data_IF_517497243877
#
_entry.id   IF_517497243877
#
_cell.length_a   1.000
_cell.length_b   1.000
_cell.length_c   1.000
_cell.angle_alpha   90.00
_cell.angle_beta   90.00
_cell.angle_gamma   90.00
#
_symmetry.space_group_name_H-M   'P 1'
#
loop_
_entity.id
_entity.type
_entity.pdbx_description
1 polymer ?
#
# COMPACT_ATOMS: atom_id res chain seq x y z
N UNK A 1 -18.58 -0.98 11.06
CA UNK A 1 -17.39 -1.03 12.19
C UNK A 1 -16.59 -0.02 11.92
N UNK A 2 -16.33 0.87 13.07
CA UNK A 2 -15.33 2.14 12.81
C UNK A 2 -14.31 1.86 13.48
N UNK A 3 -13.72 1.00 14.38
CA UNK A 3 -12.83 0.62 14.78
C UNK A 3 -11.61 0.39 13.67
N UNK A 4 -10.05 0.80 14.68
CA UNK A 4 -9.32 0.69 14.05
C UNK A 4 -8.12 -0.57 14.17
N UNK A 5 -7.68 -1.20 13.21
CA UNK A 5 -7.24 -2.72 13.50
C UNK A 5 -5.63 -2.59 12.56
N UNK A 6 -4.87 -3.16 13.35
CA UNK A 6 -3.46 -3.32 12.54
C UNK A 6 -3.48 -4.92 11.97
N UNK A 7 -2.67 -4.64 10.78
CA UNK A 7 -2.47 -6.15 10.31
C UNK A 7 -1.61 -6.52 10.76
N UNK A 8 -1.71 -7.80 11.61
CA UNK A 8 -0.22 -8.78 11.81
C UNK A 8 -0.19 -9.49 10.70
N UNK A 9 -0.71 -10.19 9.76
CA UNK A 9 0.03 -11.28 8.89
C UNK A 9 -1.34 -11.09 7.42
N UNK A 10 -0.70 -11.34 6.28
CA UNK A 10 -1.57 -11.56 5.16
C UNK A 10 -0.96 -12.67 4.49
N UNK A 11 -2.11 -13.60 4.50
CA UNK A 11 -2.18 -14.93 3.89
C UNK A 11 -2.46 -14.58 2.30
N UNK A 12 -2.14 -14.56 1.50
CA UNK A 12 -2.06 -14.00 0.01
C UNK A 12 -2.56 -15.43 -0.67
N UNK A 13 -2.43 -16.71 0.04
CA UNK A 13 -2.81 -17.67 -1.10
C UNK A 13 -4.50 -17.82 -0.68
N UNK A 14 -5.13 -17.36 0.40
CA UNK A 14 -6.78 -18.39 1.36
C UNK A 14 -7.06 -16.43 0.96
N UNK A 15 -6.41 -15.83 0.75
CA UNK A 15 -7.11 -14.23 0.88
C UNK A 15 -7.73 -13.74 1.80
N UNK A 16 -6.78 -14.15 2.94
CA UNK A 16 -7.39 -13.62 4.49
C UNK A 16 -6.34 -12.72 5.24
N UNK A 17 -6.48 -11.92 6.00
CA UNK A 17 -5.15 -11.21 7.16
C UNK A 17 -6.48 -11.56 8.26
N UNK A 18 -4.76 -11.46 9.35
CA UNK A 18 -5.05 -11.47 10.63
C UNK A 18 -4.62 -10.13 11.63
N UNK A 19 -5.97 -9.81 11.53
CA UNK A 19 -5.59 -8.35 12.16
C UNK A 19 -5.68 -8.35 13.54
N UNK A 20 -5.28 -7.59 14.53
CA UNK A 20 -5.15 -7.28 16.18
C UNK A 20 -6.07 -5.78 16.44
N UNK A 21 -6.63 -5.56 16.79
CA UNK A 21 -7.75 -4.25 17.48
C UNK A 21 -6.73 -2.77 17.68
N UNK A 22 -6.50 -1.82 17.45
CA UNK A 22 -5.88 -0.94 17.88
C UNK A 22 -6.11 -0.38 19.16
N UNK A 23 -5.86 0.03 20.20
CA UNK A 23 -6.06 0.89 21.24
C UNK A 23 -6.55 0.03 22.30
N UNK A 24 -7.04 -1.22 22.23
CA UNK A 24 -7.88 -1.78 22.99
C UNK A 24 -7.18 -2.44 24.41
N UNK A 25 -7.21 -2.38 25.65
CA UNK A 25 -6.95 -2.72 27.26
C UNK A 25 -6.37 -4.25 26.91
N UNK A 26 -7.39 -5.15 26.14
CA UNK A 26 -7.08 -6.52 26.15
C UNK A 26 -6.50 -6.77 24.31
N UNK A 27 -5.75 -7.74 24.37
CA UNK A 27 -5.70 -7.78 23.29
C UNK A 27 -6.79 -8.82 22.24
N UNK A 28 -7.36 -8.36 21.08
CA UNK A 28 -8.68 -8.44 20.40
C UNK A 28 -8.03 -9.07 18.95
N UNK A 29 -7.98 -10.45 18.47
CA UNK A 29 -7.71 -10.16 17.19
C UNK A 29 -8.85 -10.96 16.20
N UNK A 30 -8.71 -10.96 14.78
CA UNK A 30 -9.68 -11.05 14.02
C UNK A 30 -8.78 -11.35 12.93
N UNK A 31 -9.63 -12.44 12.43
CA UNK A 31 -9.15 -13.09 10.81
C UNK A 31 -10.68 -12.77 9.86
N UNK A 32 -9.84 -12.17 8.82
CA UNK A 32 -10.92 -11.58 7.92
C UNK A 32 -10.43 -11.61 6.45
N UNK A 33 -11.38 -11.48 6.01
CA UNK A 33 -10.88 -11.76 3.96
C UNK A 33 -10.55 -10.29 3.59
N UNK A 34 -9.69 -10.73 2.28
CA UNK A 34 -9.17 -9.24 2.18
C UNK A 34 -9.65 -8.77 1.20
N UNK A 35 -10.93 -8.53 0.75
CA UNK A 35 -11.84 -8.02 -0.28
C UNK A 35 -12.76 -6.87 0.86
N UNK A 36 -12.69 -7.37 2.18
CA UNK A 36 -13.31 -6.96 3.34
C UNK A 36 -13.01 -5.63 4.25
N UNK A 37 -11.10 -5.73 3.70
CA UNK A 37 -10.58 -4.45 4.41
C UNK A 37 -10.32 -3.13 3.36
N UNK A 38 -10.44 -1.98 4.66
CA UNK A 38 -10.02 -0.90 3.73
C UNK A 38 -8.83 -0.07 4.41
N UNK A 39 -7.70 -0.02 3.78
CA UNK A 39 -6.60 0.64 4.47
C UNK A 39 -6.78 1.98 4.40
N UNK A 40 -6.50 2.44 5.67
CA UNK A 40 -6.47 4.18 6.33
C UNK A 40 -4.72 4.40 6.41
N UNK A 41 -4.25 5.52 6.18
CA UNK A 41 -3.54 5.98 6.57
C UNK A 41 -3.48 7.01 7.16
N UNK A 42 -2.81 7.14 8.97
CA UNK A 42 -2.50 8.61 9.61
C UNK A 42 -2.30 9.40 9.07
N UNK A 43 -2.57 10.73 9.35
CA UNK A 43 -1.99 11.70 8.93
C UNK A 43 -0.29 11.86 9.48
N UNK A 44 0.59 12.11 8.14
CA UNK A 44 2.00 12.20 8.57
C UNK A 44 2.28 10.47 8.10
N UNK A 45 1.98 9.23 8.05
CA UNK A 45 2.55 8.21 7.94
C UNK A 45 3.13 8.13 6.34
N UNK A 46 4.20 7.90 6.36
CA UNK A 46 4.55 8.10 4.67
C UNK A 46 4.31 6.59 4.12
N UNK A 47 3.25 7.12 3.26
CA UNK A 47 2.91 5.92 2.47
C UNK A 47 3.93 5.73 1.53
N UNK A 48 4.48 5.17 1.15
CA UNK A 48 4.89 4.52 -0.09
C UNK A 48 4.35 4.04 -1.39
N UNK A 49 3.87 4.82 -2.32
CA UNK A 49 3.33 4.16 -3.25
C UNK A 49 4.16 3.27 -4.21
N UNK A 50 3.72 2.03 -4.31
CA UNK A 50 3.94 1.06 -5.33
C UNK A 50 3.91 1.54 -6.45
N UNK A 51 5.53 1.32 -7.21
CA UNK A 51 5.29 1.96 -8.28
C UNK A 51 5.16 0.59 -9.59
N UNK A 52 3.58 0.49 -10.20
CA UNK A 52 3.45 -0.13 -11.34
C UNK A 52 3.44 0.29 -12.47
N UNK A 53 4.18 -0.42 -13.25
CA UNK A 53 4.02 -0.03 -14.88
C UNK A 53 2.88 0.17 -15.85
N UNK A 54 2.60 1.02 -15.94
CA UNK A 54 1.19 1.11 -16.54
C UNK A 54 1.46 1.02 -18.29
N UNK A 55 2.76 1.32 -18.57
CA UNK A 55 3.16 1.16 -20.23
C UNK A 55 4.46 1.60 -20.60
N UNK A 56 4.82 1.57 -21.58
CA UNK A 56 5.97 1.95 -22.41
C UNK A 56 5.97 2.17 -23.62
N UNK A 57 6.99 3.27 -24.23
CA UNK A 57 6.71 3.36 -25.46
C UNK A 57 8.56 2.88 -26.08
N UNK A 58 8.89 2.28 -26.79
CA UNK A 58 10.51 2.10 -27.47
C UNK A 58 10.09 2.26 -28.92
N UNK A 59 10.90 3.91 -28.73
CA UNK A 59 11.37 4.40 -30.13
C UNK A 59 13.08 4.39 -30.42
N UNK A 60 13.63 4.68 -28.91
CA UNK A 60 14.72 5.36 -28.83
C UNK A 60 15.94 4.38 -29.05
N UNK A 61 16.17 3.37 -29.44
CA UNK A 61 16.94 2.22 -29.29
C UNK A 61 17.51 1.95 -27.98
N UNK A 62 18.93 2.10 -27.88
CA UNK A 62 19.69 2.34 -26.67
C UNK A 62 19.92 3.88 -25.83
N UNK A 63 19.10 4.54 -26.15
CA UNK A 63 19.15 5.83 -25.54
C UNK A 63 18.34 6.03 -24.52
N UNK A 64 18.63 6.75 -23.35
CA UNK A 64 18.09 6.60 -21.81
C UNK A 64 16.20 7.03 -22.06
N UNK A 65 15.63 6.05 -21.28
CA UNK A 65 14.42 6.16 -21.16
C UNK A 65 14.37 7.78 -20.19
N UNK A 66 12.89 8.50 -20.64
CA UNK A 66 12.15 9.18 -20.25
C UNK A 66 11.19 8.42 -19.17
N UNK A 67 11.05 8.77 -17.97
CA UNK A 67 10.09 7.73 -16.96
C UNK A 67 8.64 8.85 -16.83
N UNK A 68 7.74 8.90 -17.21
CA UNK A 68 6.48 9.51 -16.33
C UNK A 68 5.69 8.58 -15.41
N UNK A 69 5.88 9.79 -14.37
CA UNK A 69 4.67 9.28 -12.92
C UNK A 69 3.97 10.30 -12.92
N UNK A 70 2.08 9.38 -12.73
CA UNK A 70 1.32 9.57 -12.34
C UNK A 70 1.33 9.82 -10.55
N UNK A 71 1.38 10.84 -10.18
CA UNK A 71 1.43 11.40 -8.71
C UNK A 71 1.32 12.47 -8.78
N UNK A 72 0.44 12.62 -7.63
CA UNK A 72 0.49 14.21 -7.38
C UNK A 72 0.82 14.85 -5.54
N UNK A 73 2.03 13.82 -5.14
CA UNK A 73 2.63 13.73 -3.75
C UNK A 73 4.20 14.35 -3.80
N UNK A 74 4.38 14.45 -3.50
CA UNK A 74 5.90 15.11 -2.67
C UNK A 74 6.75 13.40 -2.57
N UNK A 75 6.01 12.48 -2.06
CA UNK A 75 6.82 11.08 -1.80
C UNK A 75 7.05 10.45 -2.98
N UNK A 76 6.20 10.90 -3.92
CA UNK A 76 6.30 9.98 -5.13
C UNK A 76 7.45 10.46 -5.68
N UNK A 77 8.00 11.74 -6.17
CA UNK A 77 9.60 12.39 -6.01
C UNK A 77 10.62 11.60 -5.53
N UNK A 78 10.61 11.55 -4.19
CA UNK A 78 11.57 10.74 -2.84
C UNK A 78 11.23 9.44 -3.52
N UNK A 79 10.52 9.00 -4.20
CA UNK A 79 11.36 7.64 -4.56
C UNK A 79 11.60 7.21 -5.44
N UNK A 80 12.53 8.36 -6.52
CA UNK A 80 13.32 8.83 -7.37
C UNK A 80 14.64 8.96 -7.46
N UNK A 81 14.59 9.69 -6.09
CA UNK A 81 16.14 9.82 -5.70
C UNK A 81 16.83 9.29 -4.09
#
# INVERSE_FOLDING_TARGET
DQRLWQVKAIHKSKKVADLELLGAADVETQTVALDDLVVIAEFRDTIWPGLVSTGKVQRGGDKPFHSVINGENYHVLKALT
#
